data_IF_593129136202
#
_entry.id   IF_593129136202
#
_cell.length_a   1.000
_cell.length_b   1.000
_cell.length_c   1.000
_cell.angle_alpha   90.00
_cell.angle_beta   90.00
_cell.angle_gamma   90.00
#
_symmetry.space_group_name_H-M   'P 1'
#
loop_
_entity.id
_entity.type
_entity.pdbx_description
1 polymer ?
#
# COMPACT_ATOMS: atom_id res chain seq x y z
N UNK A 1 7.64 17.95 9.97
CA UNK A 1 7.16 17.18 8.95
C UNK A 1 6.93 15.57 9.37
N UNK A 2 5.64 15.40 8.64
CA UNK A 2 4.80 14.14 8.89
C UNK A 2 5.65 12.79 8.99
N UNK A 3 5.80 11.82 9.34
CA UNK A 3 6.86 10.78 9.46
C UNK A 3 5.72 9.65 8.44
N UNK A 4 6.32 8.73 7.47
CA UNK A 4 6.00 7.72 6.89
C UNK A 4 6.74 6.56 6.42
N UNK A 5 6.34 5.47 7.51
CA UNK A 5 7.36 4.49 7.16
C UNK A 5 6.93 3.46 6.44
N UNK A 6 7.32 2.61 5.35
CA UNK A 6 6.76 1.86 4.14
C UNK A 6 7.56 0.76 4.13
N UNK A 7 6.20 -0.07 4.20
CA UNK A 7 6.79 -1.55 4.83
C UNK A 7 6.46 -2.05 3.54
N UNK A 8 7.45 -3.83 3.06
CA UNK A 8 7.06 -4.47 1.68
C UNK A 8 7.16 -3.34 0.76
N UNK A 9 8.15 -2.28 0.62
CA UNK A 9 7.90 -1.13 -0.23
C UNK A 9 7.69 -1.66 -1.59
N UNK A 10 8.67 -2.26 -2.16
CA UNK A 10 8.31 -3.06 -3.47
C UNK A 10 9.30 -2.04 -4.35
N UNK A 11 8.82 -1.74 -5.10
CA UNK A 11 9.36 -0.19 -6.09
C UNK A 11 9.34 1.20 -5.58
N UNK A 12 8.48 0.70 -4.19
CA UNK A 12 8.57 2.40 -3.81
C UNK A 12 6.90 3.30 -3.96
N UNK A 13 5.89 2.69 -4.30
CA UNK A 13 4.95 2.82 -4.58
C UNK A 13 4.15 3.92 -3.85
N UNK A 14 4.35 3.31 -2.48
CA UNK A 14 3.64 4.42 -1.36
C UNK A 14 4.08 5.49 -1.24
N UNK A 15 5.45 5.13 -1.05
CA UNK A 15 6.50 6.74 -0.93
C UNK A 15 6.39 7.66 -2.62
N UNK A 16 6.42 7.13 -3.66
CA UNK A 16 5.99 7.78 -4.38
C UNK A 16 4.93 8.61 -4.65
N UNK A 17 3.56 7.93 -3.83
CA UNK A 17 2.40 8.97 -3.46
C UNK A 17 3.04 10.12 -2.43
N UNK A 18 3.13 9.54 -1.66
CA UNK A 18 3.43 10.06 -0.49
C UNK A 18 4.24 11.82 -0.78
N UNK A 19 5.05 11.37 -1.86
CA UNK A 19 5.89 12.53 -2.18
C UNK A 19 5.50 13.41 -3.38
N UNK A 20 3.99 12.63 -3.90
CA UNK A 20 3.13 13.70 -4.13
C UNK A 20 2.36 14.33 -3.70
N UNK A 21 1.95 13.73 -2.73
CA UNK A 21 0.65 14.40 -1.38
C UNK A 21 1.47 15.65 -0.66
N UNK A 22 2.92 15.76 -0.38
CA UNK A 22 3.62 16.39 -0.22
C UNK A 22 3.19 16.77 1.63
N UNK A 23 4.62 17.40 2.43
CA UNK A 23 4.10 17.15 3.97
C UNK A 23 4.37 16.41 4.43
N UNK A 24 4.55 15.07 4.14
CA UNK A 24 4.87 13.80 4.87
C UNK A 24 6.33 13.50 4.02
N UNK A 25 6.90 12.88 4.98
CA UNK A 25 8.33 12.89 4.61
C UNK A 25 8.84 11.00 4.83
N UNK A 26 8.78 9.81 3.71
CA UNK A 26 9.45 8.87 4.29
C UNK A 26 10.53 8.19 4.66
N UNK A 27 10.56 8.18 6.07
CA UNK A 27 11.76 8.21 6.87
C UNK A 27 12.42 6.87 6.87
N UNK A 28 11.90 5.88 6.14
CA UNK A 28 12.56 3.83 6.45
C UNK A 28 11.41 3.01 5.31
N UNK A 29 12.38 2.41 4.85
CA UNK A 29 11.46 1.28 4.08
C UNK A 29 12.20 -0.34 4.60
N UNK A 30 11.19 -1.02 4.05
CA UNK A 30 11.45 -2.60 4.56
C UNK A 30 11.31 -2.97 3.17
N UNK A 31 12.26 -3.55 2.62
CA UNK A 31 12.14 -4.45 1.07
C UNK A 31 13.58 -5.20 1.06
N UNK A 32 13.14 -6.76 0.67
CA UNK A 32 14.23 -7.82 1.00
C UNK A 32 14.70 -7.54 -0.63
N UNK A 33 13.59 -7.97 -1.70
CA UNK A 33 14.00 -7.97 -3.21
C UNK A 33 15.28 -7.02 -3.70
N UNK A 34 16.39 -7.73 -4.02
CA UNK A 34 17.19 -7.24 -4.84
C UNK A 34 17.27 -6.27 -5.90
N UNK A 35 15.99 -6.48 -6.88
CA UNK A 35 16.22 -5.70 -7.46
C UNK A 35 15.25 -4.43 -7.25
N UNK A 36 14.29 -4.53 -5.88
CA UNK A 36 13.66 -3.65 -5.79
C UNK A 36 14.54 -2.97 -4.71
N UNK A 37 15.32 -2.79 -4.01
CA UNK A 37 16.21 -2.08 -3.64
C UNK A 37 16.92 -1.75 -4.29
N UNK A 38 17.25 -1.76 -5.55
CA UNK A 38 17.76 -1.01 -6.21
C UNK A 38 17.38 0.06 -6.91
N UNK A 39 15.63 -0.34 -6.82
CA UNK A 39 14.92 0.72 -7.68
C UNK A 39 14.68 1.78 -6.08
N UNK A 40 14.15 1.39 -5.52
CA UNK A 40 14.44 1.93 -4.19
C UNK A 40 15.88 3.55 -3.87
N UNK A 41 16.72 2.57 -3.61
CA UNK A 41 18.18 3.66 -3.91
C UNK A 41 18.34 4.36 -4.90
N UNK A 42 17.84 4.09 -6.06
CA UNK A 42 17.69 5.00 -7.23
C UNK A 42 17.34 6.12 -7.03
N UNK A 43 15.89 5.70 -6.77
CA UNK A 43 14.89 7.11 -6.99
C UNK A 43 14.11 7.62 -5.15
N UNK A 44 14.64 7.11 -3.98
CA UNK A 44 15.03 7.94 -2.89
C UNK A 44 16.05 7.36 -2.54
N UNK A 45 17.03 8.35 -2.86
CA UNK A 45 18.52 8.19 -2.26
C UNK A 45 18.51 8.77 -0.52
N UNK A 46 19.58 7.93 -0.03
CA UNK A 46 19.34 8.65 1.61
C UNK A 46 18.56 8.08 2.47
N UNK A 47 17.16 7.22 1.99
CA UNK A 47 16.17 7.07 2.82
C UNK A 47 16.81 5.19 3.34
N UNK A 48 16.72 5.15 4.80
CA UNK A 48 17.06 3.88 5.17
C UNK A 48 15.99 2.48 4.59
N UNK A 49 16.72 1.63 4.12
CA UNK A 49 16.30 0.64 3.72
C UNK A 49 16.35 -0.46 5.10
N UNK A 50 15.75 -0.82 5.81
CA UNK A 50 16.01 -2.33 6.82
C UNK A 50 16.18 -3.68 6.32
N UNK A 51 15.57 -3.65 4.93
CA UNK A 51 15.74 -5.45 4.09
C UNK A 51 14.30 -6.14 4.76
N UNK A 52 14.38 -6.90 5.44
CA UNK A 52 13.64 -7.57 6.34
C UNK A 52 12.86 -6.61 7.24
N UNK A 53 11.38 -7.11 7.13
CA UNK A 53 10.48 -5.96 8.15
C UNK A 53 10.92 -6.90 9.60
N UNK A 54 11.29 -7.80 9.61
CA UNK A 54 11.23 -8.57 11.32
C UNK A 54 12.54 -7.37 12.03
N UNK A 55 13.56 -7.07 10.84
CA UNK A 55 14.66 -6.14 11.85
C UNK A 55 14.40 -4.40 11.59
N UNK A 56 12.77 -4.04 11.23
CA UNK A 56 12.65 -2.86 11.46
C UNK A 56 12.69 -2.38 12.96
N UNK A 57 13.52 -1.23 13.64
CA UNK A 57 13.29 -0.72 14.73
C UNK A 57 13.13 0.77 14.75
N UNK A 58 12.22 1.07 14.00
CA UNK A 58 11.56 2.58 13.84
C UNK A 58 10.52 3.00 14.62
N UNK A 59 10.66 3.63 15.63
CA UNK A 59 9.95 3.85 17.02
C UNK A 59 8.87 4.95 16.82
N UNK A 60 8.81 5.56 15.69
CA UNK A 60 7.90 6.48 15.69
C UNK A 60 7.25 6.65 14.19
N UNK A 61 6.03 6.38 13.45
CA UNK A 61 5.67 6.90 12.49
C UNK A 61 4.56 7.34 12.47
N UNK A 62 4.18 8.71 11.81
CA UNK A 62 3.04 9.52 11.92
C UNK A 62 1.44 8.49 10.74
N UNK A 63 2.10 7.77 10.02
CA UNK A 63 1.70 6.71 8.89
C UNK A 63 2.63 5.54 8.52
N UNK A 64 1.92 4.48 9.06
CA UNK A 64 2.08 3.70 8.15
C UNK A 64 1.92 2.58 7.08
N UNK A 65 2.33 2.76 5.82
CA UNK A 65 1.89 1.60 4.54
C UNK A 65 2.89 0.39 4.69
N UNK A 66 1.81 -0.60 3.85
CA UNK A 66 2.03 -1.73 3.57
C UNK A 66 1.55 -2.54 2.54
N UNK A 67 2.37 -3.28 1.10
CA UNK A 67 1.19 -4.05 0.83
C UNK A 67 2.49 -5.73 0.76
N UNK A 68 1.73 -5.91 2.17
CA UNK A 68 2.36 -7.55 2.80
C UNK A 68 1.69 -8.59 2.06
N UNK A 69 2.91 -9.68 1.31
CA UNK A 69 2.56 -10.52 0.81
C UNK A 69 1.32 -11.82 1.03
N UNK A 70 0.15 -11.85 0.64
CA UNK A 70 -1.06 -12.67 0.61
C UNK A 70 -0.63 -14.12 -0.08
N UNK A 71 0.07 -14.74 0.71
CA UNK A 71 0.47 -16.05 0.33
C UNK A 71 -0.75 -16.99 0.20
N UNK A 72 -1.81 -17.59 -1.10
CA UNK A 72 -3.14 -18.52 -0.78
C UNK A 72 -2.06 -19.62 0.26
N UNK A 73 -3.05 -20.02 1.07
CA UNK A 73 -3.15 -21.41 1.17
C UNK A 73 -2.98 -22.38 0.24
N UNK A 74 -2.16 -23.02 -0.92
CA UNK A 74 -2.14 -23.41 -2.02
C UNK A 74 -2.55 -24.80 -1.49
N UNK A 75 -4.28 -25.30 -2.07
CA UNK A 75 -4.75 -26.39 -1.97
C UNK A 75 -3.50 -27.61 -2.29
N UNK A 76 -3.00 -27.32 -2.65
CA UNK A 76 -1.93 -28.31 -3.29
C UNK A 76 -0.44 -28.88 -2.13
N UNK A 77 -0.12 -27.72 -1.65
CA UNK A 77 0.99 -27.71 -0.47
C UNK A 77 0.48 -28.75 1.05
N UNK A 78 1.35 -28.98 1.60
CA UNK A 78 1.08 -29.30 3.69
C UNK A 78 0.84 -28.18 3.67
N UNK A 79 -0.65 -28.08 4.49
CA UNK A 79 -1.02 -26.79 5.09
C UNK A 79 -0.32 -26.81 6.34
N UNK A 80 0.84 -25.61 6.37
CA UNK A 80 1.61 -25.81 7.70
C UNK A 80 0.54 -24.53 8.36
N UNK A 81 -0.62 -24.09 8.10
CA UNK A 81 -1.14 -22.42 8.46
C UNK A 81 -0.54 -21.66 9.20
N UNK A 82 -1.21 -21.00 10.43
CA UNK A 82 0.05 -19.81 10.69
C UNK A 82 1.70 -20.07 11.14
N UNK A 83 1.91 -21.17 11.18
CA UNK A 83 3.23 -22.11 11.12
C UNK A 83 4.16 -21.90 9.80
N UNK A 84 3.37 -20.91 8.90
CA UNK A 84 4.54 -20.70 7.62
C UNK A 84 5.18 -19.57 7.73
N UNK A 85 6.33 -19.56 7.31
CA UNK A 85 7.60 -18.29 7.53
C UNK A 85 7.04 -17.22 6.25
N UNK A 86 5.98 -17.42 5.41
CA UNK A 86 5.63 -16.80 4.52
C UNK A 86 4.15 -15.96 5.22
N UNK A 87 3.62 -16.47 6.19
CA UNK A 87 2.68 -15.46 7.03
C UNK A 87 3.47 -14.75 7.88
N UNK A 88 3.19 -13.18 7.35
CA UNK A 88 4.17 -11.98 7.47
C UNK A 88 3.60 -10.86 7.95
N UNK A 89 1.92 -11.01 7.73
CA UNK A 89 1.15 -10.28 8.88
C UNK A 89 1.83 -10.04 10.22
N UNK A 90 1.50 -10.88 11.03
CA UNK A 90 2.08 -10.68 12.73
C UNK A 90 3.10 -9.81 12.66
N UNK A 91 4.51 -9.49 11.63
CA UNK A 91 5.39 -8.66 11.56
C UNK A 91 5.12 -7.35 11.66
N UNK A 92 4.05 -6.97 10.39
CA UNK A 92 3.70 -5.95 10.22
C UNK A 92 3.22 -5.53 11.48
N UNK A 93 2.08 -5.96 12.11
CA UNK A 93 1.11 -5.76 13.25
C UNK A 93 2.35 -5.59 14.47
N UNK A 94 3.20 -6.25 14.57
CA UNK A 94 4.60 -5.79 15.14
C UNK A 94 4.90 -4.36 15.17
N UNK A 95 5.62 -4.23 14.15
CA UNK A 95 5.90 -2.71 13.72
C UNK A 95 4.95 -1.53 14.03
N UNK A 96 3.60 -2.12 13.67
CA UNK A 96 2.39 -1.17 13.81
C UNK A 96 2.09 -0.98 15.21
N UNK A 97 2.54 -2.00 16.43
CA UNK A 97 2.13 -1.68 18.22
C UNK A 97 3.46 -1.06 18.48
N UNK A 98 4.71 -1.38 17.47
CA UNK A 98 5.99 -0.56 18.14
C UNK A 98 5.68 0.60 17.89
N UNK A 99 5.47 1.55 16.93
CA UNK A 99 5.05 2.68 16.02
C UNK A 99 4.32 3.50 16.81
N UNK A 100 3.00 2.96 17.14
CA UNK A 100 2.13 3.35 17.50
C UNK A 100 1.61 4.85 16.60
N UNK A 101 1.31 4.15 14.90
CA UNK A 101 0.84 5.53 14.12
C UNK A 101 -0.01 5.84 14.01
N UNK A 102 -0.46 7.27 13.74
CA UNK A 102 -1.65 7.55 13.81
C UNK A 102 -2.76 7.15 13.01
N UNK A 103 -2.02 6.78 11.30
CA UNK A 103 -2.88 6.23 10.26
C UNK A 103 -2.08 4.85 9.83
N UNK A 104 -2.85 3.95 9.24
CA UNK A 104 -2.40 2.45 8.35
C UNK A 104 -2.80 2.61 7.65
N UNK A 105 -2.47 2.41 6.53
CA UNK A 105 -2.89 1.80 4.96
C UNK A 105 -2.25 0.28 4.47
N UNK A 106 -2.84 -0.52 4.69
CA UNK A 106 -2.27 -1.72 4.22
C UNK A 106 -3.26 -1.89 2.44
N UNK A 107 -2.62 -2.71 1.62
CA UNK A 107 -3.44 -3.21 0.59
C UNK A 107 -2.86 -4.60 0.02
N UNK A 108 -3.51 -5.20 -0.39
CA UNK A 108 -3.24 -6.59 -0.47
C UNK A 108 -4.42 -7.04 -1.84
N UNK A 109 -3.89 -8.46 -2.12
CA UNK A 109 -4.72 -8.70 -3.50
C UNK A 109 -6.46 -9.02 -2.91
N UNK A 110 -7.20 -9.21 -4.09
CA UNK A 110 -8.80 -9.58 -3.42
C UNK A 110 -8.61 -11.26 -2.60
N UNK A 111 -7.89 -11.83 -3.23
CA UNK A 111 -8.72 -13.26 -2.62
C UNK A 111 -8.02 -13.03 -0.53
N UNK A 112 -7.22 -11.79 0.31
CA UNK A 112 -7.46 -11.49 1.18
C UNK A 112 -8.27 -11.29 2.14
N UNK A 113 -9.56 -11.14 1.20
CA UNK A 113 -10.74 -11.10 1.83
C UNK A 113 -11.24 -12.27 2.65
N UNK A 114 -10.97 -13.08 2.02
CA UNK A 114 -11.24 -14.32 2.63
C UNK A 114 -10.29 -15.43 2.92
N UNK A 115 -9.29 -14.68 3.19
CA UNK A 115 -8.16 -15.18 4.11
C UNK A 115 -7.47 -14.53 5.46
N UNK A 116 -7.69 -13.19 5.49
CA UNK A 116 -7.23 -12.83 6.47
C UNK A 116 -7.30 -11.41 6.91
N UNK A 117 -8.39 -11.07 6.29
CA UNK A 117 -8.93 -9.74 6.50
C UNK A 117 -9.46 -9.21 7.69
N UNK A 118 -10.25 -10.35 8.12
CA UNK A 118 -10.89 -10.91 9.49
C UNK A 118 -9.95 -10.60 10.66
N UNK A 119 -8.84 -11.39 10.77
CA UNK A 119 -7.62 -11.55 11.52
C UNK A 119 -6.83 -10.17 11.45
N UNK A 120 -6.73 -9.62 10.25
CA UNK A 120 -5.72 -8.17 10.40
C UNK A 120 -6.88 -6.62 10.87
N UNK A 121 -8.34 -6.89 10.68
CA UNK A 121 -9.10 -6.08 11.54
C UNK A 121 -9.21 -6.21 12.89
N UNK A 122 -8.98 -7.27 13.23
CA UNK A 122 -9.43 -7.65 15.09
C UNK A 122 -8.51 -7.61 15.89
N UNK A 123 -6.92 -7.51 14.83
CA UNK A 123 -5.76 -7.23 15.55
C UNK A 123 -5.39 -5.60 15.63
N UNK A 124 -5.64 -5.11 14.56
CA UNK A 124 -5.65 -3.29 14.58
C UNK A 124 -6.72 -2.96 15.49
N UNK A 125 -8.23 -3.56 15.36
CA UNK A 125 -9.40 -3.03 16.39
C UNK A 125 -8.86 -3.21 18.03
N UNK A 126 -7.68 -4.66 18.12
CA UNK A 126 -7.38 -4.46 19.57
C UNK A 126 -6.15 -3.74 20.16
N UNK A 127 -6.00 -3.19 19.39
CA UNK A 127 -4.65 -1.96 19.66
C UNK A 127 -5.65 -0.73 19.58
N UNK A 128 -7.06 -0.47 19.51
CA UNK A 128 -7.41 0.84 19.69
C UNK A 128 -7.91 1.52 18.11
N UNK A 129 -7.59 0.94 17.14
CA UNK A 129 -7.45 1.29 15.60
C UNK A 129 -8.93 1.15 15.33
N UNK A 130 -9.78 2.40 15.10
CA UNK A 130 -10.75 2.29 13.90
C UNK A 130 -10.51 1.59 12.74
N UNK A 131 -11.36 0.81 11.96
CA UNK A 131 -10.59 0.33 10.64
C UNK A 131 -12.28 0.70 9.35
N UNK A 132 -11.21 0.77 8.41
CA UNK A 132 -12.52 1.16 6.76
C UNK A 132 -11.81 -0.01 5.67
N UNK A 133 -12.52 -0.76 5.67
CA UNK A 133 -11.90 -1.88 4.22
C UNK A 133 -12.88 -1.10 2.86
N UNK A 134 -12.09 -1.10 1.85
CA UNK A 134 -12.11 -0.69 0.66
C UNK A 134 -11.94 -1.66 -0.45
N UNK A 135 -12.26 -1.81 -1.70
CA UNK A 135 -11.94 -3.14 -3.15
C UNK A 135 -12.56 -1.68 -4.04
N UNK A 136 -11.04 -1.56 -3.96
CA UNK A 136 -10.85 -0.31 -4.98
C UNK A 136 -10.19 -1.12 -6.57
N UNK A 137 -10.78 -0.89 -7.63
CA UNK A 137 -9.78 -1.29 -8.81
C UNK A 137 -8.96 0.03 -9.36
N UNK A 138 -8.55 -0.55 -9.72
CA UNK A 138 -6.86 -0.18 -10.37
C UNK A 138 -7.88 1.38 -11.66
N UNK A 139 -8.97 0.70 -12.39
CA UNK A 139 -9.54 1.98 -13.17
C UNK A 139 -10.45 3.27 -12.72
N UNK A 140 -10.73 2.91 -11.32
CA UNK A 140 -10.93 4.09 -10.65
C UNK A 140 -9.75 5.26 -11.00
N UNK A 141 -8.80 4.73 -10.93
CA UNK A 141 -7.84 6.50 -11.14
C UNK A 141 -7.58 6.18 -12.75
N UNK A 142 -8.17 5.73 -13.77
CA UNK A 142 -7.85 5.92 -15.17
C UNK A 142 -7.58 4.83 -15.74
N UNK A 143 -6.67 3.49 -14.99
CA UNK A 143 -5.87 2.71 -15.15
C UNK A 143 -5.85 1.82 -16.54
N UNK A 144 -5.33 1.68 -17.38
CA UNK A 144 -6.04 0.41 -18.95
C UNK A 144 -5.95 -0.68 -18.30
N UNK A 145 -6.73 -0.73 -16.83
CA UNK A 145 -6.56 -2.28 -16.25
C UNK A 145 -7.20 -2.45 -15.32
N UNK A 146 -8.10 -3.64 -14.60
CA UNK A 146 -9.20 -3.71 -13.61
C UNK A 146 -8.39 -3.79 -12.20
N UNK A 147 -7.60 -4.49 -12.22
CA UNK A 147 -6.53 -5.04 -11.28
C UNK A 147 -7.39 -4.61 -9.55
N UNK A 148 -8.40 -4.98 -9.06
CA UNK A 148 -8.84 -4.82 -7.72
C UNK A 148 -7.87 -5.16 -6.85
N UNK A 149 -8.31 -4.43 -5.70
CA UNK A 149 -7.22 -4.59 -4.68
C UNK A 149 -7.85 -4.40 -3.45
N UNK A 150 -7.73 -4.88 -2.45
CA UNK A 150 -8.67 -4.42 -0.68
C UNK A 150 -7.53 -3.57 -0.54
N UNK A 151 -8.40 -2.50 0.25
CA UNK A 151 -7.10 -1.21 1.01
C UNK A 151 -8.14 -1.33 2.32
N UNK A 152 -7.15 -1.64 3.55
CA UNK A 152 -7.97 -1.57 5.28
C UNK A 152 -7.06 0.01 5.37
N UNK A 153 -7.80 1.04 5.73
CA UNK A 153 -7.33 1.94 6.24
C UNK A 153 -7.75 2.43 7.94
N UNK A 154 -6.88 2.71 8.61
CA UNK A 154 -7.18 2.53 10.22
C UNK A 154 -6.59 3.66 10.83
N UNK A 155 -7.40 4.14 11.44
CA UNK A 155 -7.01 5.57 12.64
C UNK A 155 -6.91 4.99 13.85
N UNK A 156 -5.96 5.85 14.60
CA UNK A 156 -6.71 5.91 16.07
C UNK A 156 -7.46 6.78 16.59
N UNK A 157 -7.87 7.33 16.20
CA UNK A 157 -9.21 8.21 16.75
C UNK A 157 -10.61 7.60 15.34
N UNK A 158 -11.76 7.69 16.21
CA UNK A 158 -13.04 7.31 15.41
C UNK A 158 -12.88 8.66 14.83
N UNK A 159 -13.01 9.78 15.31
CA UNK A 159 -13.75 11.32 14.53
C UNK A 159 -12.68 11.73 13.10
N UNK A 160 -11.26 11.22 13.36
CA UNK A 160 -10.83 10.94 12.47
C UNK A 160 -10.84 10.23 11.05
N UNK A 161 -11.36 8.66 11.41
CA UNK A 161 -11.61 8.10 10.62
C UNK A 161 -13.42 8.21 10.24
N UNK A 162 -13.98 8.95 10.75
CA UNK A 162 -15.41 9.34 10.45
C UNK A 162 -15.10 10.73 9.26
N UNK A 163 -14.63 11.90 9.55
CA UNK A 163 -14.01 12.82 8.99
C UNK A 163 -13.52 12.07 7.18
N UNK A 164 -12.75 11.02 7.15
CA UNK A 164 -12.08 10.62 6.30
C UNK A 164 -13.16 9.91 5.79
N UNK A 165 -13.67 8.87 5.97
CA UNK A 165 -15.13 8.34 5.95
C UNK A 165 -15.84 9.18 4.52
N UNK A 166 -16.44 10.34 5.15
CA UNK A 166 -17.61 11.66 4.29
C UNK A 166 -16.25 12.58 3.55
N UNK A 167 -15.35 12.57 3.56
CA UNK A 167 -14.11 13.04 2.25
C UNK A 167 -13.67 12.34 1.54
N UNK A 168 -14.20 10.96 1.71
CA UNK A 168 -13.59 9.50 0.73
C UNK A 168 -14.83 9.54 0.19
N UNK A 169 -16.21 9.52 0.33
CA UNK A 169 -17.32 9.73 -0.41
C UNK A 169 -17.73 10.26 -1.63
N UNK A 170 -17.07 11.30 -1.62
CA UNK A 170 -17.09 12.60 -2.63
C UNK A 170 -15.81 12.04 -3.69
N UNK A 171 -14.95 11.44 -2.98
CA UNK A 171 -13.91 11.31 -3.96
C UNK A 171 -14.20 9.81 -4.57
N UNK A 172 -14.96 8.95 -4.01
CA UNK A 172 -15.07 7.83 -4.27
C UNK A 172 -16.03 7.72 -5.27
N UNK A 173 -17.08 8.94 -5.64
CA UNK A 173 -18.22 9.03 -6.97
C UNK A 173 -17.23 9.28 -8.20
N UNK A 174 -16.32 10.36 -7.80
CA UNK A 174 -15.53 10.56 -8.95
C UNK A 174 -14.78 9.59 -9.40
N UNK A 175 -14.33 8.56 -8.43
CA UNK A 175 -13.17 7.30 -9.10
C UNK A 175 -14.88 6.26 -9.70
N UNK A 176 -15.70 6.19 -9.25
CA UNK A 176 -17.04 5.31 -9.78
C UNK A 176 -16.88 5.78 -11.64
N UNK A 177 -17.36 7.49 -11.18
CA UNK A 177 -18.16 7.63 -12.35
C UNK A 177 -17.01 7.81 -13.60
N UNK A 178 -15.77 7.86 -13.32
CA UNK A 178 -14.73 7.92 -14.21
C UNK A 178 -14.94 6.16 -14.71
N UNK A 179 -15.02 5.34 -14.29
CA UNK A 179 -15.82 4.12 -14.90
C UNK A 179 -16.34 3.92 -15.95
N UNK A 180 -17.45 4.90 -16.26
CA UNK A 180 -18.65 4.31 -17.40
C UNK A 180 -18.16 5.65 -18.57
N UNK A 181 -17.55 5.64 -18.60
CA UNK A 181 -16.96 6.62 -20.28
C UNK A 181 -15.84 7.82 -20.76
N UNK A 182 -14.81 7.73 -20.32
CA UNK A 182 -14.27 8.78 -21.12
C UNK A 182 -12.86 8.22 -20.99
N UNK A 183 -12.06 8.17 -22.10
CA UNK A 183 -10.52 7.83 -22.17
C UNK A 183 -9.82 8.44 -21.20
N UNK A 184 -8.99 7.90 -20.71
CA UNK A 184 -8.29 8.36 -19.48
C UNK A 184 -6.89 9.38 -20.36
N UNK A 185 -6.71 10.73 -19.87
CA UNK A 185 -5.99 11.61 -20.67
C UNK A 185 -4.68 11.62 -19.95
N UNK A 186 -4.86 10.89 -18.92
CA UNK A 186 -3.54 10.37 -17.96
C UNK A 186 -2.57 9.78 -18.42
N UNK A 187 -2.92 8.20 -19.00
CA UNK A 187 -2.25 7.23 -19.19
C UNK A 187 -2.11 7.49 -20.94
N UNK A 188 -0.42 7.38 -21.16
CA UNK A 188 -0.34 7.27 -22.62
C UNK A 188 -0.74 6.02 -22.75
N UNK A 189 -1.26 5.56 -24.20
CA UNK A 189 -0.93 3.78 -24.72
C UNK A 189 0.36 3.18 -24.72
N UNK A 190 -0.01 2.21 -24.08
CA UNK A 190 1.45 1.13 -23.76
C UNK A 190 1.87 1.04 -25.41
N UNK A 191 3.05 1.25 -25.42
CA UNK A 191 3.81 1.17 -26.09
C UNK A 191 3.44 -0.24 -27.05
N UNK A 192 3.90 -0.24 -28.59
CA UNK A 192 3.86 -1.23 -29.20
C UNK A 192 4.35 -2.76 -28.93
N UNK A 193 5.95 -2.41 -28.73
CA UNK A 193 6.46 -2.79 -28.11
C UNK A 193 6.54 -2.77 -26.67
N UNK A 194 5.96 -3.81 -25.54
CA UNK A 194 5.92 -3.92 -23.95
C UNK A 194 7.29 -3.51 -23.73
N UNK A 195 7.76 -2.74 -22.66
CA UNK A 195 9.03 -2.34 -21.68
C UNK A 195 9.29 -3.70 -21.04
N UNK A 196 8.82 -4.81 -21.66
CA UNK A 196 9.49 -6.01 -21.48
C UNK A 196 9.81 -6.83 -22.54
N UNK A 197 10.04 -6.83 -23.19
CA UNK A 197 10.09 -6.94 -24.92
C UNK A 197 11.22 -8.04 -24.76
N UNK A 198 11.58 -8.94 -25.68
CA UNK A 198 12.41 -9.89 -25.62
C UNK A 198 13.92 -9.63 -25.60
N UNK A 199 15.21 -9.38 -24.90
CA UNK A 199 16.22 -9.04 -24.47
C UNK A 199 16.32 -7.68 -23.81
N UNK A 200 15.48 -7.20 -23.01
CA UNK A 200 15.10 -5.97 -22.05
C UNK A 200 15.95 -6.35 -20.87
N UNK A 201 17.10 -6.13 -20.44
CA UNK A 201 18.24 -6.36 -18.84
C UNK A 201 16.98 -6.45 -17.73
N UNK A 202 16.94 -7.34 -17.08
CA UNK A 202 16.38 -7.42 -15.80
C UNK A 202 14.41 -7.51 -16.12
N UNK A 203 14.39 -8.50 -17.41
CA UNK A 203 12.94 -8.38 -17.76
C UNK A 203 11.74 -9.27 -16.76
N UNK A 204 12.42 -10.09 -16.51
CA UNK A 204 11.42 -10.83 -15.53
C UNK A 204 11.35 -10.35 -13.96
N UNK A 205 11.93 -9.98 -13.86
CA UNK A 205 12.43 -8.60 -12.54
C UNK A 205 11.57 -7.63 -12.30
N UNK A 206 11.56 -6.87 -13.82
CA UNK A 206 10.59 -5.91 -13.84
C UNK A 206 9.22 -6.10 -14.07
N UNK A 207 8.68 -7.53 -14.49
CA UNK A 207 7.73 -8.26 -14.62
C UNK A 207 7.14 -8.04 -13.45
N UNK A 208 7.77 -9.30 -12.31
CA UNK A 208 7.62 -9.05 -11.03
C UNK A 208 7.31 -7.97 -10.27
N UNK A 209 8.26 -7.29 -10.17
CA UNK A 209 8.01 -6.43 -9.74
C UNK A 209 6.86 -4.78 -9.81
N UNK A 210 6.44 -4.75 -11.24
CA UNK A 210 5.55 -3.92 -11.20
C UNK A 210 4.32 -5.20 -11.09
N UNK A 211 4.07 -6.38 -11.49
CA UNK A 211 3.18 -7.15 -11.38
C UNK A 211 2.62 -6.99 -9.53
N UNK A 212 3.36 -7.23 -8.40
CA UNK A 212 3.32 -6.64 -7.26
C UNK A 212 2.86 -5.41 -7.06
N UNK A 213 3.77 -4.41 -7.70
CA UNK A 213 3.70 -2.73 -6.91
C UNK A 213 2.05 -2.73 -7.10
N UNK A 214 1.39 -1.55 -5.96
CA UNK A 214 0.40 -0.75 -6.16
C UNK A 214 0.27 0.15 -7.32
N UNK A 215 -0.97 0.81 -7.25
CA UNK A 215 -0.95 1.62 -8.33
C UNK A 215 -1.19 2.93 -7.37
N UNK A 216 0.31 4.03 -7.79
CA UNK A 216 0.74 4.99 -7.13
C UNK A 216 -0.44 6.17 -6.61
N UNK A 217 -1.38 6.62 -7.98
CA UNK A 217 -2.68 7.28 -7.68
C UNK A 217 -3.74 6.91 -7.20
N UNK A 218 -3.74 5.60 -6.88
CA UNK A 218 -4.71 5.04 -5.70
C UNK A 218 -4.11 5.61 -4.11
N UNK A 219 -2.87 4.94 -3.76
CA UNK A 219 -2.45 5.16 -2.71
C UNK A 219 -2.38 7.37 -2.53
N UNK A 220 -2.16 7.94 -3.62
CA UNK A 220 -2.43 9.03 -3.55
C UNK A 220 -3.31 10.10 -3.51
N UNK A 221 -4.58 9.42 -3.43
CA UNK A 221 -6.02 9.62 -3.27
C UNK A 221 -6.05 9.52 -1.95
N UNK A 222 -6.11 8.06 -1.60
CA UNK A 222 -6.50 7.66 0.06
C UNK A 222 -5.46 9.32 1.14
N UNK A 223 -4.31 9.07 0.76
CA UNK A 223 -2.83 9.58 1.67
C UNK A 223 -3.03 11.06 1.44
N UNK A 224 -3.80 11.73 0.82
CA UNK A 224 -4.30 13.37 0.25
C UNK A 224 -5.67 13.47 1.19
N UNK A 225 -6.42 12.25 1.43
CA UNK A 225 -7.59 12.60 1.69
C UNK A 225 -7.43 12.42 3.67
N UNK A 226 -6.33 11.77 4.19
CA UNK A 226 -6.03 11.79 5.16
C UNK A 226 -5.40 13.28 5.53
N UNK A 227 -4.66 13.50 4.66
CA UNK A 227 -3.93 14.82 4.80
C UNK A 227 -4.89 16.13 4.92
N UNK A 228 -5.68 15.78 4.14
CA UNK A 228 -6.89 17.34 3.94
C UNK A 228 -7.59 17.22 5.55
N UNK A 229 -7.78 15.92 6.17
CA UNK A 229 -8.10 16.00 7.58
C UNK A 229 -7.66 16.41 8.26
N UNK A 230 -6.43 15.96 8.47
CA UNK A 230 -5.00 16.57 9.48
C UNK A 230 -5.13 17.82 9.36
N UNK A 231 -4.90 18.64 7.90
CA UNK A 231 -4.76 20.08 7.88
C UNK A 231 -6.05 21.00 8.39
N UNK A 232 -7.68 20.62 8.25
CA UNK A 232 -8.68 20.83 9.06
C UNK A 232 -9.06 20.88 10.44
N UNK A 233 -8.23 19.91 10.79
CA UNK A 233 -7.85 19.92 12.59
C UNK A 233 -7.05 21.18 12.99
N UNK A 234 -6.24 21.58 12.43
CA UNK A 234 -5.20 21.90 12.80
C UNK A 234 -5.62 23.62 13.06
#
# INVERSE_FOLDING_TARGET
MLKHLDLFSGIGGFALAVKWVGGIETVAFSEIDPFCCKVLEKNFPGIKNYGDVRNVTEKEAWIVTGGFPCQPFSVAGRKRGKDDDRYIWPEMFRVIRQTKPTWIICENAFNFVNMELEQTLIDLESEGYETQTFVIPAVGVEAQHRRSRVWVVANTNIKGLEGWKEHWKSKEELLTRKVSGSKPAIWKPEPELGRVANGIPNRVDRLKSLGNSIVPQLAQVLIQTIKDIEDENI
#
